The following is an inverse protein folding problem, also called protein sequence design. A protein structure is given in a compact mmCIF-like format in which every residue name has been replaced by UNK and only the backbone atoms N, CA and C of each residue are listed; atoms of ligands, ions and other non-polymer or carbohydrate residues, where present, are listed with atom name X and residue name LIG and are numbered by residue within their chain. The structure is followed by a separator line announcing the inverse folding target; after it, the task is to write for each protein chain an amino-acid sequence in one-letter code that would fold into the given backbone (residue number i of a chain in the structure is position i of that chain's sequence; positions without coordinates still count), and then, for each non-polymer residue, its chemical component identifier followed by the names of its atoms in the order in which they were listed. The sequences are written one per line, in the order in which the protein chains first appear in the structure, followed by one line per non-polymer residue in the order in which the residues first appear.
data_IF_444675909125
#
_entry.id   IF_444675909125
#
_cell.length_a   1.000
_cell.length_b   1.000
_cell.length_c   1.000
_cell.angle_alpha   90.00
_cell.angle_beta   90.00
_cell.angle_gamma   90.00
#
_symmetry.space_group_name_H-M   'P 1'
#
loop_
_entity.id
_entity.type
_entity.pdbx_description
1 polymer ?
#
# COMPACT_ATOMS: atom_id res chain seq x y z
N UNK A 1 9.64 27.73 11.26
CA UNK A 1 9.24 27.25 10.02
C UNK A 1 8.25 26.40 9.69
N UNK A 2 6.76 26.59 9.03
CA UNK A 2 6.16 25.39 8.65
C UNK A 2 6.48 24.13 8.03
N UNK A 3 7.19 22.68 8.72
CA UNK A 3 7.79 21.88 7.71
C UNK A 3 6.60 21.48 6.79
N UNK A 4 6.75 21.10 5.56
CA UNK A 4 5.68 20.57 4.32
C UNK A 4 6.48 19.38 4.40
N UNK A 5 4.97 18.14 4.55
CA UNK A 5 4.95 17.06 4.41
C UNK A 5 5.14 16.35 3.25
N UNK A 6 5.40 15.60 2.51
CA UNK A 6 4.89 14.31 1.34
C UNK A 6 3.90 13.02 1.39
N UNK A 7 2.84 12.64 1.17
CA UNK A 7 2.50 11.47 1.44
C UNK A 7 3.25 10.73 0.07
N UNK A 8 3.69 9.54 1.00
CA UNK A 8 4.39 8.25 0.48
C UNK A 8 3.59 7.23 -0.20
N UNK A 9 2.26 7.16 0.80
CA UNK A 9 1.07 6.14 0.38
C UNK A 9 0.23 5.65 1.25
N UNK A 10 -1.01 4.86 1.15
CA UNK A 10 -1.44 4.55 2.69
C UNK A 10 -1.32 3.21 2.52
N UNK A 11 -1.54 2.54 3.43
CA UNK A 11 -1.37 0.74 3.88
C UNK A 11 -2.73 0.56 4.70
N UNK A 12 -3.14 -0.31 4.96
CA UNK A 12 -4.02 -1.16 5.55
C UNK A 12 -2.80 -2.48 6.17
N UNK A 13 -2.81 -1.92 7.32
CA UNK A 13 -2.12 -3.14 8.37
C UNK A 13 -2.77 -3.91 9.66
N UNK A 14 -2.42 -5.38 9.98
CA UNK A 14 -3.05 -5.30 10.88
C UNK A 14 -1.97 -4.87 12.07
N UNK A 15 -3.23 -4.44 13.05
CA UNK A 15 -2.54 -4.01 14.24
C UNK A 15 -2.18 -5.27 15.54
N UNK A 16 -0.72 -5.50 15.28
CA UNK A 16 -0.50 -6.21 16.64
C UNK A 16 0.44 -5.62 17.36
N UNK A 17 0.63 -6.08 18.54
CA UNK A 17 1.31 -5.54 19.31
C UNK A 17 3.51 -5.13 19.25
N UNK A 18 3.55 -5.97 18.08
CA UNK A 18 5.45 -6.22 17.46
C UNK A 18 5.42 -4.33 17.20
N UNK A 19 6.71 -4.12 16.80
CA UNK A 19 7.21 -2.66 16.64
C UNK A 19 6.65 -2.16 15.13
N UNK A 20 6.41 -1.02 14.38
CA UNK A 20 6.64 -0.66 13.26
C UNK A 20 6.75 -1.55 12.42
N UNK A 21 8.15 -1.46 11.88
CA UNK A 21 8.75 -2.75 11.38
C UNK A 21 7.69 -4.04 10.73
N UNK A 22 7.43 -4.62 12.16
CA UNK A 22 6.45 -5.69 12.23
C UNK A 22 5.26 -5.86 11.48
N UNK A 23 4.51 -4.84 12.21
CA UNK A 23 3.22 -4.37 11.55
C UNK A 23 3.52 -3.99 10.08
N UNK A 24 4.39 -3.10 9.38
CA UNK A 24 4.13 -3.32 7.82
C UNK A 24 4.17 -4.29 7.18
N UNK A 25 5.03 -5.56 7.58
CA UNK A 25 5.30 -6.63 7.02
C UNK A 25 4.03 -7.70 7.04
N UNK A 26 3.01 -6.88 7.89
CA UNK A 26 1.41 -7.72 8.01
C UNK A 26 0.79 -6.83 7.39
N UNK A 27 0.48 -6.01 5.85
CA UNK A 27 -0.06 -5.49 5.14
C UNK A 27 -1.10 -5.77 4.12
N UNK A 28 -1.87 -5.21 3.88
CA UNK A 28 -2.71 -5.57 2.92
C UNK A 28 -2.76 -4.07 2.04
N UNK A 29 -3.18 -4.80 0.39
CA UNK A 29 -3.35 -6.12 -0.21
C UNK A 29 -2.12 -6.70 -0.39
N UNK A 30 -2.25 -8.00 0.01
CA UNK A 30 -0.84 -8.91 -0.24
C UNK A 30 -0.13 -8.67 -1.70
N UNK A 31 0.72 -8.86 -2.34
CA UNK A 31 1.70 -9.17 -3.50
C UNK A 31 0.68 -10.46 -4.34
N UNK A 32 0.32 -11.03 -3.74
CA UNK A 32 -0.68 -12.27 -4.72
C UNK A 32 -1.29 -11.99 -5.08
N UNK A 33 -2.15 -10.81 -4.48
CA UNK A 33 -3.27 -10.61 -5.48
C UNK A 33 -3.01 -10.36 -6.77
N UNK A 34 -1.77 -9.61 -7.25
CA UNK A 34 -1.49 -9.61 -8.57
C UNK A 34 -1.01 -10.59 -9.42
N UNK A 35 -1.85 -10.85 -10.82
CA UNK A 35 -1.59 -11.50 -11.43
C UNK A 35 -0.62 -12.32 -12.05
N UNK A 36 0.42 -11.78 -12.12
CA UNK A 36 2.05 -11.93 -12.28
C UNK A 36 3.17 -11.67 -11.57
N UNK A 37 2.26 -11.81 -10.19
CA UNK A 37 3.37 -12.28 -9.35
C UNK A 37 3.11 -13.66 -8.98
N UNK A 38 4.05 -15.09 -9.25
CA UNK A 38 3.87 -16.12 -9.43
C UNK A 38 4.25 -16.90 -8.21
N UNK A 39 3.82 -16.80 -7.30
CA UNK A 39 3.39 -17.84 -6.11
C UNK A 39 2.31 -18.57 -5.93
N UNK A 40 1.76 -19.49 -6.17
CA UNK A 40 0.63 -20.09 -5.84
C UNK A 40 0.20 -20.68 -4.49
N UNK A 41 1.20 -20.66 -3.86
CA UNK A 41 1.32 -21.06 -2.81
C UNK A 41 0.63 -19.44 -1.61
N UNK A 42 1.04 -18.77 -1.41
CA UNK A 42 0.70 -17.28 -0.83
C UNK A 42 -0.17 -17.35 -1.65
N UNK A 43 -1.08 -17.12 -2.93
CA UNK A 43 -2.10 -16.50 -3.54
C UNK A 43 -3.16 -17.27 -2.75
N UNK A 44 -3.24 -18.70 -2.38
CA UNK A 44 -3.82 -19.76 -2.09
C UNK A 44 -3.97 -19.34 -0.82
N UNK A 45 -2.89 -19.33 0.12
CA UNK A 45 -2.91 -18.74 1.60
C UNK A 45 -3.95 -16.98 1.69
N UNK A 46 -3.80 -16.61 0.94
CA UNK A 46 -4.24 -14.87 1.23
C UNK A 46 -5.44 -14.58 0.88
N UNK A 47 -6.52 -15.87 -0.28
CA UNK A 47 -7.79 -15.83 -1.05
C UNK A 47 -8.53 -16.83 0.06
N UNK A 48 -7.74 -17.86 0.75
CA UNK A 48 -8.00 -18.80 2.50
C UNK A 48 -8.41 -17.09 3.51
N UNK A 49 -7.76 -16.51 3.50
CA UNK A 49 -7.39 -15.71 4.66
C UNK A 49 -8.34 -14.26 4.81
N UNK A 50 -8.59 -13.67 3.78
CA UNK A 50 -10.08 -13.25 3.30
C UNK A 50 -11.05 -14.07 2.63
N UNK A 51 -11.33 -15.57 3.23
CA UNK A 51 -12.41 -16.04 2.69
C UNK A 51 -13.14 -15.70 1.84
N UNK A 52 -12.41 -15.48 0.89
CA UNK A 52 -13.05 -15.41 -1.02
C UNK A 52 -13.23 -16.60 -1.21
N UNK A 53 -14.16 -16.99 -2.39
CA UNK A 53 -13.97 -18.05 -3.37
C UNK A 53 -13.04 -18.10 -4.43
N UNK A 54 -13.18 -18.86 -5.10
CA UNK A 54 -11.99 -18.66 -6.31
C UNK A 54 -12.40 -17.60 -7.20
N UNK A 55 -13.68 -17.81 -7.62
CA UNK A 55 -14.16 -16.90 -8.13
C UNK A 55 -14.27 -15.49 -8.02
N UNK A 56 -14.84 -15.49 -6.81
CA UNK A 56 -14.59 -13.81 -5.69
C UNK A 56 -12.90 -13.34 -5.83
N UNK A 57 -11.80 -14.26 -5.74
CA UNK A 57 -10.42 -13.99 -5.53
C UNK A 57 -10.21 -13.64 -7.14
N UNK A 58 -10.28 -14.15 -8.27
CA UNK A 58 -10.40 -14.16 -9.52
C UNK A 58 -10.49 -12.52 -10.01
N UNK A 59 -11.92 -12.27 -9.62
CA UNK A 59 -12.61 -11.05 -9.65
C UNK A 59 -11.20 -10.08 -9.06
N UNK A 60 -11.13 -9.64 -8.12
CA UNK A 60 -10.07 -9.31 -6.89
C UNK A 60 -9.07 -9.09 -8.00
N UNK A 61 -8.21 -9.96 -7.95
CA UNK A 61 -7.05 -10.14 -8.90
C UNK A 61 -6.96 -9.33 -9.91
N UNK A 62 -8.22 -9.75 -10.76
CA UNK A 62 -8.45 -8.61 -12.09
C UNK A 62 -8.35 -7.35 -12.11
N UNK A 63 -8.95 -6.93 -10.79
CA UNK A 63 -9.47 -5.77 -10.68
C UNK A 63 -8.22 -4.97 -9.79
N UNK A 64 -7.28 -5.82 -9.26
CA UNK A 64 -6.30 -5.93 -8.19
C UNK A 64 -5.10 -4.83 -9.56
N UNK A 65 -5.15 -5.84 -11.06
CA UNK A 65 -3.96 -5.55 -11.99
C UNK A 65 -4.48 -4.06 -12.74
N UNK A 66 -5.85 -4.23 -12.57
CA UNK A 66 -6.36 -2.69 -13.44
C UNK A 66 -6.20 -1.60 -12.54
N UNK A 67 -6.34 -1.40 -11.17
CA UNK A 67 -5.57 -0.27 -10.38
C UNK A 67 -4.14 -0.54 -10.49
N UNK A 68 -3.23 -1.43 -10.45
CA UNK A 68 -1.81 -1.01 -10.82
C UNK A 68 -1.76 -0.69 -11.95
N UNK A 69 -2.23 -1.04 -12.97
CA UNK A 69 -1.62 -0.54 -14.41
C UNK A 69 -2.77 1.07 -14.00
N UNK A 70 -4.13 1.51 -13.63
CA UNK A 70 -3.84 2.79 -13.70
C UNK A 70 -3.30 3.71 -11.94
N UNK A 71 -2.09 3.43 -11.82
CA UNK A 71 -1.29 4.09 -10.79
C UNK A 71 -1.94 4.57 -9.88
N UNK A 72 -3.00 3.85 -9.28
CA UNK A 72 -4.27 3.84 -7.88
C UNK A 72 -3.31 2.25 -6.73
N UNK A 73 -2.66 1.74 -7.64
CA UNK A 73 -2.06 0.97 -6.26
C UNK A 73 -0.90 0.82 -7.02
N UNK A 74 -0.19 0.61 -6.15
CA UNK A 74 1.81 0.28 -6.36
C UNK A 74 2.42 -0.84 -5.60
N UNK A 75 3.32 -0.98 -5.92
CA UNK A 75 4.30 -2.38 -5.83
C UNK A 75 4.68 -2.01 -4.14
N UNK A 76 4.61 -3.01 -3.19
CA UNK A 76 4.33 -3.20 -1.92
C UNK A 76 3.33 -2.75 -1.35
N UNK A 77 2.25 -3.21 -1.81
CA UNK A 77 0.86 -2.89 -0.63
C UNK A 77 0.28 -1.66 -1.15
N UNK A 78 1.02 -0.39 -1.52
CA UNK A 78 0.69 0.79 -1.41
C UNK A 78 0.05 1.31 -1.69
N UNK A 79 -1.09 2.05 -1.26
CA UNK A 79 -2.68 2.70 -2.13
C UNK A 79 -2.22 4.55 -2.43
N UNK A 80 -2.58 4.34 -3.14
CA UNK A 80 -2.22 5.58 -4.11
C UNK A 80 -3.71 6.61 -3.72
N UNK A 81 -4.58 5.94 -3.60
CA UNK A 81 -6.19 6.74 -3.36
C UNK A 81 -6.52 6.51 -1.82
N UNK A 82 -7.03 7.23 -1.39
CA UNK A 82 -7.76 6.93 0.44
C UNK A 82 -8.73 6.71 0.56
N UNK A 83 -9.76 6.93 -1.07
CA UNK A 83 -10.65 6.04 -0.90
C UNK A 83 -10.51 4.59 -1.12
N UNK A 84 -9.39 4.56 -2.35
CA UNK A 84 -9.36 2.94 -2.75
C UNK A 84 -9.23 2.37 -1.44
N UNK A 85 -8.51 2.69 -0.88
CA UNK A 85 -7.80 1.77 0.59
C UNK A 85 -8.94 1.56 1.55
N UNK A 86 -9.94 1.90 1.55
CA UNK A 86 -11.36 1.95 2.99
C UNK A 86 -12.06 0.90 1.88
N UNK A 87 -12.17 1.27 0.31
CA UNK A 87 -13.07 0.52 -0.19
C UNK A 87 -12.20 -1.26 -0.24
N UNK A 88 -11.07 -0.99 -0.39
CA UNK A 88 -10.88 -2.67 -0.32
C UNK A 88 -11.20 -2.74 1.17
N UNK A 89 -11.06 -2.15 2.17
CA UNK A 89 -10.43 -2.89 3.60
C UNK A 89 -12.10 -2.85 4.06
N UNK A 90 -13.57 -2.56 3.23
CA UNK A 90 -14.81 -2.62 3.53
C UNK A 90 -14.96 -3.88 2.58
N UNK A 91 -14.50 -3.69 1.40
CA UNK A 91 -15.30 -5.14 0.59
C UNK A 91 -14.54 -6.40 0.82
N UNK A 92 -13.02 -6.63 1.40
CA UNK A 92 -12.47 -7.75 0.78
C UNK A 92 -11.86 -8.10 2.62
N UNK A 93 -11.72 -6.79 3.87
CA UNK A 93 -10.67 -7.17 5.20
C UNK A 93 -11.91 -7.13 6.01
N UNK A 94 -13.43 -7.20 6.00
CA UNK A 94 -14.39 -7.27 6.64
C UNK A 94 -14.08 -8.27 8.00
N UNK A 95 -13.65 -9.33 7.70
CA UNK A 95 -13.57 -10.85 8.45
C UNK A 95 -12.68 -10.68 9.04
N UNK A 96 -11.21 -9.73 8.94
CA UNK A 96 -10.09 -9.62 9.87
C UNK A 96 -10.09 -8.36 10.47
N UNK A 97 -9.95 -9.05 11.88
CA UNK A 97 -9.94 -7.55 12.78
C UNK A 97 -9.02 -6.64 13.28
N UNK A 98 -8.73 -5.91 13.50
CA UNK A 98 -7.66 -4.93 13.87
C UNK A 98 -7.17 -4.29 12.76
N UNK A 99 -7.55 -4.47 11.58
CA UNK A 99 -6.93 -3.41 10.58
C UNK A 99 -6.92 -1.97 11.01
N UNK A 100 -5.90 -1.28 10.52
CA UNK A 100 -5.70 0.15 10.62
C UNK A 100 -5.22 0.53 9.64
N UNK A 101 -5.97 2.11 9.18
CA UNK A 101 -5.24 2.87 7.95
C UNK A 101 -4.71 3.64 8.20
N UNK A 102 -2.98 3.65 7.57
CA UNK A 102 -2.13 4.58 8.23
C UNK A 102 -1.89 5.20 7.04
N UNK A 103 -1.09 6.06 7.11
CA UNK A 103 -0.37 7.32 5.56
C UNK A 103 1.26 7.33 6.60
N UNK A 104 1.57 6.96 5.73
CA UNK A 104 3.30 7.28 5.59
C UNK A 104 3.83 8.67 4.61
N UNK A 105 4.52 9.34 5.49
CA UNK A 105 4.55 10.48 5.10
C UNK A 105 5.87 10.94 5.09
N UNK A 106 7.04 11.91 4.66
CA UNK A 106 8.61 12.20 4.76
C UNK A 106 8.32 13.66 4.29
N UNK A 107 9.17 13.87 5.03
CA UNK A 107 9.60 15.73 4.49
C UNK A 107 10.50 15.67 3.65
N UNK A 108 10.52 17.32 2.77
CA UNK A 108 11.38 17.58 1.37
C UNK A 108 12.40 17.30 1.32
N UNK A 109 13.35 17.32 2.41
CA UNK A 109 14.39 16.61 2.42
C UNK A 109 14.99 15.12 1.96
N UNK A 110 14.00 14.68 2.91
CA UNK A 110 13.88 13.24 2.98
C UNK A 110 13.37 12.76 1.73
N UNK A 111 12.46 13.17 1.05
CA UNK A 111 11.58 12.63 -0.66
C UNK A 111 12.82 13.10 -2.05
N UNK A 112 13.51 14.30 -1.39
CA UNK A 112 14.46 14.49 -2.17
C UNK A 112 15.68 13.58 -2.46
N UNK A 113 16.20 13.23 -1.11
CA UNK A 113 17.10 12.48 -1.24
C UNK A 113 17.03 10.70 -1.73
N UNK A 114 15.92 10.20 -1.71
CA UNK A 114 15.34 9.41 -2.10
C UNK A 114 14.63 9.62 -3.49
N UNK A 115 14.42 10.46 -4.06
CA UNK A 115 14.25 10.30 -5.33
C UNK A 115 15.56 10.19 -6.47
N UNK A 116 16.62 10.90 -5.25
CA UNK A 116 17.91 11.01 -6.17
C UNK A 116 19.05 9.58 -6.07
N UNK A 117 18.43 8.81 -5.04
CA UNK A 117 18.95 7.35 -4.60
C UNK A 117 17.99 6.54 -6.08
N UNK A 118 16.78 6.12 -5.81
CA UNK A 118 16.08 5.82 -6.92
C UNK A 118 16.50 5.85 -8.53
N UNK A 119 17.03 7.36 -8.87
CA UNK A 119 17.25 7.54 -10.07
C UNK A 119 19.13 6.83 -10.28
N UNK A 120 19.31 6.46 -9.22
CA UNK A 120 20.64 6.04 -9.27
C UNK A 120 20.86 4.18 -9.57
N UNK A 121 19.63 3.85 -9.04
CA UNK A 121 19.31 2.33 -9.05
C UNK A 121 18.64 2.23 -10.41
N UNK A 122 18.77 1.41 -11.36
CA UNK A 122 18.60 0.97 -12.59
C UNK A 122 17.16 0.08 -12.01
N UNK A 123 16.43 -0.29 -11.26
CA UNK A 123 15.72 -1.47 -10.81
C UNK A 123 14.38 -1.22 -9.98
N UNK A 124 13.61 -1.54 -10.58
CA UNK A 124 11.72 -1.37 -10.07
C UNK A 124 11.26 -0.04 -9.56
N UNK A 125 10.07 0.58 -10.83
CA UNK A 125 9.64 1.62 -9.63
C UNK A 125 8.59 1.00 -8.75
N UNK A 126 9.59 1.18 -7.39
CA UNK A 126 8.25 0.87 -6.31
C UNK A 126 7.15 2.06 -6.23
N UNK A 127 6.13 1.63 -5.78
CA UNK A 127 4.79 2.29 -5.48
C UNK A 127 4.93 3.30 -4.85
N UNK A 128 5.93 3.73 -3.79
CA UNK A 128 6.53 4.75 -2.61
C UNK A 128 7.11 5.62 -3.74
N UNK A 129 8.06 5.41 -4.99
CA UNK A 129 8.49 6.06 -5.75
C UNK A 129 7.40 6.65 -6.46
N UNK A 130 6.35 6.27 -6.96
CA UNK A 130 5.23 6.99 -7.97
C UNK A 130 4.85 8.21 -7.22
N UNK A 131 4.61 7.82 -5.76
CA UNK A 131 4.25 8.79 -4.71
C UNK A 131 5.25 10.19 -4.36
N UNK A 132 6.39 9.84 -4.30
CA UNK A 132 7.36 10.90 -4.57
C UNK A 132 7.41 11.10 -5.07
N UNK A 133 7.04 11.37 -6.49
CA UNK A 133 7.10 12.24 -7.58
C UNK A 133 5.60 13.24 -7.35
N UNK A 134 4.40 12.64 -6.93
CA UNK A 134 3.33 13.42 -7.53
C UNK A 134 3.37 14.82 -6.10
N UNK A 135 3.91 15.06 -5.70
CA UNK A 135 3.95 16.24 -4.27
C UNK A 135 3.23 16.39 -4.39
N UNK A 136 2.40 15.55 -3.40
CA UNK A 136 1.47 15.75 -2.46
C UNK A 136 1.05 16.16 -1.18
N UNK A 137 1.24 17.46 -1.05
CA UNK A 137 1.71 17.87 0.28
C UNK A 137 0.57 17.99 0.95
N UNK A 138 0.63 17.49 2.28
CA UNK A 138 -0.32 17.09 3.41
C UNK A 138 -0.21 18.50 4.25
N UNK A 139 -0.84 19.29 4.45
CA UNK A 139 -1.54 20.68 4.91
C UNK A 139 -1.38 20.15 6.27
N UNK A 140 -0.82 20.64 7.05
CA UNK A 140 -0.79 20.30 8.60
C UNK A 140 -1.92 20.50 9.45
N UNK A 141 -2.59 19.52 9.66
CA UNK A 141 -3.66 19.61 10.19
C UNK A 141 -3.63 18.03 11.16
N UNK A 142 -3.33 17.31 12.04
CA UNK A 142 -3.13 16.18 12.48
C UNK A 142 -2.61 15.17 12.14
N UNK A 143 -0.78 15.41 12.67
CA UNK A 143 -0.02 13.90 12.49
C UNK A 143 -0.05 13.99 14.04
N UNK A 144 -1.06 13.11 14.97
CA UNK A 144 -0.60 12.88 16.16
C UNK A 144 0.21 11.36 15.98
N UNK A 145 0.96 11.13 16.60
CA UNK A 145 2.25 10.02 16.70
C UNK A 145 0.97 9.49 18.33
#
# INVERSE_FOLDING_TARGET
MTETYFLGGYYLVESSPCSLSTCICSHHPDLAILTWVNDSEDREQYRRKLKLTIEEFKLLQGQADKWFEQNRYGWGGVFVDLNLAREFATDYLSNIHNIKLIAIATTAKYRDLYLQEELSSNNFQEGVYLYAKRRLSLKTRAIQV
#
